data_IF_618473135691
#
_entry.id   IF_618473135691
#
_cell.length_a   1.000
_cell.length_b   1.000
_cell.length_c   1.000
_cell.angle_alpha   90.00
_cell.angle_beta   90.00
_cell.angle_gamma   90.00
#
_symmetry.space_group_name_H-M   'P 1'
#
loop_
_entity.id
_entity.type
_entity.pdbx_description
1 polymer ?
#
# COMPACT_ATOMS: atom_id res chain seq x y z
N UNK A 1 -16.88 -12.55 -57.71
CA UNK A 1 -16.23 -11.10 -57.21
C UNK A 1 -16.00 -11.11 -56.00
N UNK A 2 -14.42 -11.50 -55.73
CA UNK A 2 -13.72 -10.50 -56.02
C UNK A 2 -13.36 -8.92 -55.33
N UNK A 3 -12.08 -8.97 -54.68
CA UNK A 3 -11.08 -8.12 -54.12
C UNK A 3 -10.80 -7.74 -52.74
N UNK A 4 -10.24 -8.59 -51.62
CA UNK A 4 -8.60 -8.14 -51.79
C UNK A 4 -8.55 -6.77 -51.35
N UNK A 5 -7.96 -6.41 -50.42
CA UNK A 5 -6.89 -5.14 -49.90
C UNK A 5 -6.54 -5.71 -48.80
N UNK A 6 -5.97 -6.34 -47.86
CA UNK A 6 -4.10 -6.60 -48.12
C UNK A 6 -3.41 -5.23 -47.19
N UNK A 7 -2.85 -5.69 -45.81
CA UNK A 7 -0.94 -4.93 -45.83
C UNK A 7 -1.69 -4.65 -43.91
N UNK A 8 -0.54 -4.52 -43.36
CA UNK A 8 0.99 -5.52 -43.58
C UNK A 8 1.66 -5.03 -42.13
N UNK A 9 2.65 -6.26 -41.67
CA UNK A 9 3.62 -6.16 -41.08
C UNK A 9 3.24 -6.26 -39.38
N UNK A 10 3.96 -6.70 -38.96
CA UNK A 10 5.33 -7.87 -38.51
C UNK A 10 5.57 -8.47 -37.74
N UNK A 11 5.89 -9.98 -38.06
CA UNK A 11 6.19 -10.74 -37.12
C UNK A 11 7.85 -10.42 -36.31
N UNK A 12 7.65 -10.15 -34.97
CA UNK A 12 8.43 -10.33 -34.12
C UNK A 12 8.85 -11.73 -33.75
N UNK A 13 10.48 -11.73 -34.17
CA UNK A 13 10.81 -12.98 -34.41
C UNK A 13 11.73 -13.17 -32.55
N UNK A 14 10.87 -13.54 -31.84
CA UNK A 14 10.78 -13.69 -30.45
C UNK A 14 12.08 -14.32 -29.99
N UNK A 15 13.64 -14.08 -30.02
CA UNK A 15 14.38 -15.10 -29.81
C UNK A 15 14.24 -15.35 -28.35
N UNK A 16 13.83 -16.39 -28.26
CA UNK A 16 13.35 -17.33 -26.75
C UNK A 16 15.42 -17.29 -26.32
N UNK A 17 15.61 -15.88 -25.38
CA UNK A 17 16.97 -16.52 -24.49
C UNK A 17 16.25 -17.29 -23.49
N UNK A 18 16.28 -19.23 -23.88
CA UNK A 18 16.51 -19.76 -23.39
C UNK A 18 17.69 -19.10 -21.92
N UNK A 19 16.53 -19.11 -20.09
CA UNK A 19 18.03 -19.28 -19.44
C UNK A 19 18.20 -20.79 -19.81
N UNK A 20 19.53 -20.86 -19.38
CA UNK A 20 19.99 -22.06 -19.13
C UNK A 20 19.63 -22.92 -18.27
N UNK A 21 18.78 -23.68 -17.88
CA UNK A 21 18.34 -24.24 -16.58
C UNK A 21 19.84 -24.70 -16.11
N UNK A 22 19.48 -23.97 -15.22
CA UNK A 22 20.72 -24.17 -14.10
C UNK A 22 19.94 -25.18 -13.04
N UNK A 23 20.50 -26.31 -13.32
CA UNK A 23 20.09 -27.21 -12.27
C UNK A 23 20.34 -26.93 -10.71
N UNK A 24 18.95 -26.78 -9.61
CA UNK A 24 19.08 -26.24 -8.64
C UNK A 24 20.01 -27.27 -7.74
N UNK A 25 21.32 -26.73 -7.64
CA UNK A 25 22.29 -27.17 -7.16
C UNK A 25 22.36 -27.64 -5.60
N UNK A 26 22.99 -29.18 -5.46
CA UNK A 26 22.29 -28.98 -3.67
C UNK A 26 23.27 -27.89 -2.87
N UNK A 27 22.66 -27.39 -1.96
CA UNK A 27 23.37 -26.22 -1.39
C UNK A 27 24.65 -26.83 0.29
N UNK A 28 24.48 -28.57 0.05
CA UNK A 28 25.69 -29.59 0.68
C UNK A 28 27.14 -29.28 -0.18
N UNK A 29 27.17 -29.58 -1.18
CA UNK A 29 28.28 -29.82 -2.03
C UNK A 29 28.12 -28.38 -3.07
N UNK A 30 29.21 -27.35 -2.31
CA UNK A 30 29.53 -25.75 -3.01
C UNK A 30 30.00 -25.72 -4.28
N UNK A 31 31.20 -26.73 -4.00
CA UNK A 31 32.03 -26.77 -5.07
C UNK A 31 32.04 -28.19 -6.21
N UNK A 32 30.86 -28.64 -6.41
CA UNK A 32 30.60 -29.65 -7.22
C UNK A 32 30.12 -28.92 -8.74
N UNK A 33 30.89 -29.50 -9.35
CA UNK A 33 30.83 -28.84 -10.97
C UNK A 33 31.86 -27.67 -11.31
N UNK A 34 32.62 -27.06 -10.62
CA UNK A 34 33.29 -25.92 -10.46
C UNK A 34 34.68 -26.73 -10.71
N UNK A 35 35.00 -27.80 -10.43
CA UNK A 35 35.95 -28.59 -10.11
C UNK A 35 36.66 -28.98 -11.42
N UNK A 36 35.50 -29.07 -12.67
CA UNK A 36 35.90 -29.86 -14.03
C UNK A 36 36.24 -28.48 -14.62
N UNK A 37 36.71 -27.53 -14.45
CA UNK A 37 36.58 -26.11 -14.92
C UNK A 37 38.38 -25.58 -14.64
N UNK A 38 39.03 -26.10 -13.53
CA UNK A 38 40.20 -25.60 -12.68
C UNK A 38 41.23 -27.03 -13.12
N UNK A 39 42.16 -26.61 -12.91
CA UNK A 39 43.80 -27.16 -13.17
C UNK A 39 44.22 -27.09 -12.28
N UNK A 40 45.59 -28.31 -11.78
CA UNK A 40 45.88 -28.63 -10.56
C UNK A 40 46.14 -27.69 -9.42
N UNK A 41 46.52 -26.24 -9.01
CA UNK A 41 46.52 -25.53 -7.95
C UNK A 41 45.09 -24.66 -7.83
N UNK A 42 44.97 -24.14 -9.30
CA UNK A 42 43.74 -23.63 -9.61
C UNK A 42 42.46 -23.44 -8.49
N UNK A 43 42.25 -22.31 -7.93
CA UNK A 43 40.87 -22.31 -7.12
C UNK A 43 40.14 -21.22 -7.71
N UNK A 44 38.28 -21.75 -7.37
CA UNK A 44 37.37 -20.96 -7.28
C UNK A 44 36.78 -20.11 -6.38
N UNK A 45 36.29 -19.31 -6.54
CA UNK A 45 35.35 -19.05 -5.12
C UNK A 45 33.81 -19.37 -6.00
N UNK A 46 33.22 -19.31 -4.59
CA UNK A 46 31.64 -19.54 -5.21
C UNK A 46 30.89 -18.90 -4.43
N UNK A 47 30.18 -18.04 -4.77
CA UNK A 47 28.65 -17.28 -3.99
C UNK A 47 27.48 -18.20 -3.94
N UNK A 48 27.32 -17.92 -3.15
CA UNK A 48 25.58 -18.48 -2.79
C UNK A 48 24.99 -17.86 -2.20
N UNK A 49 23.69 -17.24 -2.73
CA UNK A 49 23.05 -16.40 -2.20
C UNK A 49 21.96 -17.09 -0.81
N UNK A 50 21.23 -16.69 -0.19
CA UNK A 50 19.85 -16.85 0.46
C UNK A 50 19.08 -17.77 -0.32
N UNK A 51 18.56 -17.34 -1.45
CA UNK A 51 17.95 -18.58 -1.96
C UNK A 51 18.15 -19.28 -3.08
N UNK A 52 19.57 -19.75 -2.23
CA UNK A 52 20.32 -21.04 -3.25
C UNK A 52 20.76 -20.54 -4.56
N UNK A 53 20.76 -19.51 -4.76
CA UNK A 53 21.55 -19.05 -6.37
C UNK A 53 23.08 -19.62 -6.24
N UNK A 54 23.64 -20.22 -7.18
CA UNK A 54 25.05 -20.52 -6.83
C UNK A 54 25.99 -19.63 -8.06
N UNK A 55 26.97 -19.47 -7.87
CA UNK A 55 27.55 -18.71 -9.14
C UNK A 55 29.17 -18.35 -8.49
N UNK A 56 29.84 -19.15 -9.84
CA UNK A 56 31.23 -18.43 -9.89
C UNK A 56 32.00 -17.74 -10.52
N UNK A 57 31.56 -17.00 -11.33
CA UNK A 57 32.02 -16.26 -12.55
C UNK A 57 31.03 -15.49 -13.34
N UNK A 58 29.81 -15.21 -12.89
CA UNK A 58 28.94 -14.32 -13.08
C UNK A 58 28.73 -12.97 -12.34
N UNK A 59 28.64 -11.76 -13.04
CA UNK A 59 28.15 -10.72 -11.92
C UNK A 59 26.96 -11.12 -11.48
N UNK A 60 27.35 -10.59 -10.01
CA UNK A 60 26.13 -10.52 -8.86
C UNK A 60 25.41 -8.98 -8.64
N UNK A 61 24.29 -8.86 -9.22
CA UNK A 61 23.59 -7.57 -8.90
C UNK A 61 23.06 -7.60 -7.61
N UNK A 62 23.40 -7.20 -6.48
CA UNK A 62 22.71 -7.20 -5.17
C UNK A 62 22.20 -6.24 -4.03
N UNK A 63 21.19 -6.24 -3.90
CA UNK A 63 21.01 -4.38 -2.82
C UNK A 63 22.03 -4.69 -1.51
N UNK A 64 22.42 -3.10 -0.75
CA UNK A 64 22.70 -3.20 0.66
C UNK A 64 21.73 -3.85 1.82
N UNK A 65 22.19 -4.91 2.50
CA UNK A 65 21.81 -5.58 3.44
C UNK A 65 21.43 -7.48 2.87
N UNK A 66 21.99 -7.64 1.47
CA UNK A 66 21.77 -8.93 1.06
C UNK A 66 23.10 -9.67 1.52
N UNK A 67 22.89 -11.24 2.02
CA UNK A 67 23.52 -12.13 2.98
C UNK A 67 24.24 -12.76 1.81
N UNK A 68 25.35 -13.12 1.65
CA UNK A 68 25.91 -14.04 1.04
C UNK A 68 27.39 -15.10 1.36
N UNK A 69 27.02 -16.04 1.35
CA UNK A 69 27.69 -17.35 1.56
C UNK A 69 29.05 -17.49 0.41
N UNK A 70 30.62 -17.52 0.79
CA UNK A 70 30.97 -17.29 -0.05
C UNK A 70 32.35 -18.72 0.48
N UNK A 71 32.39 -19.65 -0.86
CA UNK A 71 33.69 -20.30 -0.27
C UNK A 71 34.34 -20.90 -1.46
N UNK A 72 35.41 -21.14 -0.92
CA UNK A 72 37.04 -21.15 -2.17
C UNK A 72 37.09 -22.59 -1.82
N UNK A 73 36.64 -22.69 -3.29
CA UNK A 73 36.91 -24.28 -3.93
C UNK A 73 38.35 -25.02 -4.55
N UNK A 74 38.66 -25.97 -4.47
CA UNK A 74 40.42 -26.53 -5.33
C UNK A 74 39.18 -27.61 -6.23
N UNK A 75 40.67 -27.57 -7.17
CA UNK A 75 39.99 -28.38 -8.47
C UNK A 75 39.78 -30.29 -7.85
N UNK A 76 40.19 -30.25 -6.87
CA UNK A 76 39.54 -31.65 -6.36
C UNK A 76 38.50 -31.51 -6.30
N UNK A 77 37.46 -30.59 -6.02
CA UNK A 77 36.56 -30.90 -5.60
C UNK A 77 35.91 -30.42 -3.80
N UNK A 78 37.25 -30.01 -3.41
CA UNK A 78 36.90 -30.06 -2.10
C UNK A 78 36.57 -27.85 -1.65
N UNK A 79 35.98 -28.42 -0.80
CA UNK A 79 35.86 -26.26 -0.14
C UNK A 79 37.30 -26.64 1.14
N UNK A 80 38.39 -25.33 1.03
CA UNK A 80 39.22 -24.80 1.49
C UNK A 80 38.22 -24.18 2.90
N UNK A 81 38.93 -24.88 3.84
CA UNK A 81 38.81 -24.58 5.24
C UNK A 81 39.00 -22.76 5.62
N UNK A 82 38.45 -22.02 6.66
CA UNK A 82 38.27 -20.98 6.81
C UNK A 82 39.11 -20.77 8.42
N UNK A 83 39.28 -21.74 8.69
CA UNK A 83 39.73 -21.90 10.15
C UNK A 83 40.90 -22.77 10.28
N UNK A 84 42.23 -22.78 10.80
CA UNK A 84 43.29 -24.23 10.87
C UNK A 84 44.23 -24.17 9.47
N UNK A 85 45.61 -24.08 9.58
CA UNK A 85 46.82 -24.55 8.62
C UNK A 85 46.73 -23.93 7.14
N UNK A 86 45.63 -23.89 6.48
CA UNK A 86 45.18 -23.75 4.94
C UNK A 86 44.24 -22.43 5.12
N UNK A 87 44.52 -21.61 5.90
CA UNK A 87 43.89 -20.92 6.07
C UNK A 87 43.51 -19.52 4.55
N UNK A 88 41.84 -19.74 4.32
CA UNK A 88 42.15 -18.80 3.40
C UNK A 88 41.11 -17.13 4.07
N UNK A 89 41.29 -16.30 3.64
CA UNK A 89 40.26 -14.87 4.46
C UNK A 89 39.95 -14.22 3.62
N UNK A 90 38.68 -13.14 3.65
CA UNK A 90 38.58 -11.94 2.58
C UNK A 90 39.04 -10.80 3.43
N UNK A 91 39.78 -9.86 2.41
CA UNK A 91 40.06 -8.59 2.76
C UNK A 91 38.90 -7.66 2.67
N UNK A 92 38.95 -6.63 3.60
CA UNK A 92 37.84 -5.79 3.88
C UNK A 92 37.62 -4.91 2.58
N UNK A 93 36.47 -5.06 2.20
CA UNK A 93 35.91 -3.78 1.19
C UNK A 93 34.84 -3.04 1.81
N UNK A 94 34.83 -2.11 1.15
CA UNK A 94 33.31 -1.25 1.41
C UNK A 94 32.15 -1.95 0.63
N UNK A 95 32.03 -2.57 -0.09
CA UNK A 95 30.96 -2.93 -0.35
C UNK A 95 30.50 -4.67 0.23
N UNK A 96 31.35 -4.95 1.30
CA UNK A 96 31.08 -6.14 2.26
C UNK A 96 31.01 -5.87 3.73
N UNK A 97 30.28 -5.59 4.68
CA UNK A 97 30.22 -5.83 6.01
C UNK A 97 29.85 -6.94 6.58
N UNK A 98 30.14 -6.85 8.00
CA UNK A 98 29.29 -8.34 9.04
C UNK A 98 30.01 -9.49 8.28
N UNK A 99 31.70 -9.94 8.16
CA UNK A 99 31.56 -10.99 7.85
C UNK A 99 32.10 -11.63 9.34
N UNK A 100 31.50 -13.49 8.76
CA UNK A 100 31.39 -14.44 9.78
C UNK A 100 31.89 -15.40 9.06
N UNK A 101 32.65 -16.32 10.31
CA UNK A 101 33.34 -17.71 9.60
C UNK A 101 31.98 -18.74 10.13
N UNK A 102 31.85 -19.84 8.88
CA UNK A 102 31.17 -20.96 9.22
C UNK A 102 32.25 -22.13 8.29
N UNK A 103 33.50 -22.04 8.98
CA UNK A 103 34.08 -23.09 8.98
C UNK A 103 34.93 -23.56 7.20
N UNK A 104 34.04 -23.77 6.66
CA UNK A 104 34.34 -23.64 4.99
C UNK A 104 33.91 -22.39 4.43
N UNK A 105 33.49 -21.57 5.04
CA UNK A 105 33.08 -20.67 3.97
C UNK A 105 32.83 -19.23 4.85
N UNK A 106 33.11 -18.28 4.59
CA UNK A 106 32.45 -17.20 4.86
C UNK A 106 31.02 -16.58 4.75
N UNK A 107 30.36 -16.17 5.62
CA UNK A 107 28.93 -14.87 5.62
C UNK A 107 29.80 -13.94 5.22
N UNK A 108 28.82 -13.06 4.65
CA UNK A 108 29.14 -11.86 4.62
C UNK A 108 27.69 -10.94 4.25
N UNK A 109 27.49 -9.38 4.83
CA UNK A 109 26.51 -8.74 4.57
C UNK A 109 26.98 -8.03 3.18
N UNK A 110 26.20 -7.58 2.07
CA UNK A 110 26.30 -6.77 0.99
C UNK A 110 26.54 -5.45 1.96
N UNK A 111 27.00 -4.38 1.78
CA UNK A 111 26.93 -3.27 2.01
C UNK A 111 27.63 -2.44 1.38
N UNK A 112 28.02 -0.34 0.93
CA UNK A 112 28.03 0.28 0.27
C UNK A 112 27.37 0.28 -0.99
N UNK A 113 26.48 1.47 -1.04
CA UNK A 113 26.24 2.06 -2.32
C UNK A 113 27.15 2.62 -3.82
N UNK A 114 26.63 1.42 -4.43
CA UNK A 114 27.09 1.48 -5.78
C UNK A 114 28.37 1.10 -5.89
N UNK A 115 28.82 0.68 -4.79
CA UNK A 115 30.37 -0.24 -5.21
C UNK A 115 30.31 -1.44 -6.17
N UNK A 116 31.47 -1.43 -6.23
CA UNK A 116 31.79 -2.96 -7.01
C UNK A 116 32.92 -3.55 -6.22
N UNK A 117 32.65 -5.07 -6.17
CA UNK A 117 33.74 -6.31 -5.23
C UNK A 117 34.26 -7.44 -6.66
N UNK A 118 35.11 -7.30 -6.94
CA UNK A 118 35.70 -8.87 -7.81
C UNK A 118 36.22 -10.04 -6.61
N UNK A 119 35.44 -10.55 -6.50
CA UNK A 119 36.03 -12.03 -4.77
C UNK A 119 36.73 -12.41 -5.32
N UNK A 120 37.42 -12.70 -6.61
CA UNK A 120 38.43 -13.36 -6.58
C UNK A 120 39.30 -12.22 -5.52
N UNK A 121 40.10 -10.97 -6.16
CA UNK A 121 40.89 -10.09 -5.94
C UNK A 121 41.04 -9.85 -4.24
N UNK A 122 39.62 -10.14 -3.57
CA UNK A 122 39.58 -10.27 -2.02
C UNK A 122 40.25 -11.25 -1.38
N UNK A 123 40.13 -12.27 -1.99
CA UNK A 123 40.82 -13.27 -1.09
C UNK A 123 42.13 -13.25 -0.96
N UNK A 124 42.34 -13.40 0.34
CA UNK A 124 44.04 -13.44 0.65
C UNK A 124 44.29 -14.79 1.16
N UNK A 125 45.79 -15.19 1.46
CA UNK A 125 46.62 -16.19 1.98
C UNK A 125 46.39 -17.63 1.18
N UNK A 126 45.94 -17.04 -0.04
CA UNK A 126 45.83 -17.74 -1.30
C UNK A 126 46.27 -17.32 -2.68
N UNK A 127 47.14 -18.45 -3.51
CA UNK A 127 47.79 -18.25 -4.71
C UNK A 127 46.45 -18.60 -5.73
N UNK A 128 46.50 -18.83 -6.80
CA UNK A 128 46.02 -19.23 -8.08
C UNK A 128 44.39 -19.23 -7.63
N UNK A 129 44.14 -17.96 -7.05
CA UNK A 129 42.72 -17.67 -7.16
C UNK A 129 41.67 -17.31 -9.04
N UNK A 130 41.61 -18.13 -9.88
CA UNK A 130 41.77 -17.94 -10.77
C UNK A 130 40.22 -17.25 -11.33
N UNK A 131 39.36 -17.65 -9.95
CA UNK A 131 37.60 -17.58 -11.23
C UNK A 131 36.63 -17.16 -9.45
N UNK A 132 35.82 -16.49 -9.83
CA UNK A 132 34.98 -16.00 -8.60
C UNK A 132 34.42 -14.66 -9.59
N UNK A 133 33.17 -14.78 -8.74
CA UNK A 133 31.71 -13.62 -9.01
C UNK A 133 32.94 -12.19 -8.89
N UNK A 134 31.92 -11.49 -9.52
CA UNK A 134 31.74 -10.12 -9.41
C UNK A 134 30.48 -9.75 -8.44
N UNK A 135 30.62 -8.77 -7.71
CA UNK A 135 29.35 -8.04 -7.16
C UNK A 135 29.60 -6.62 -7.30
N UNK A 136 28.37 -6.01 -7.72
CA UNK A 136 27.48 -5.00 -7.92
C UNK A 136 26.10 -4.86 -7.63
N UNK A 137 26.91 -3.28 -6.53
CA UNK A 137 25.61 -3.19 -5.28
C UNK A 137 24.87 -2.74 -6.35
N UNK A 138 23.59 -2.38 -6.05
CA UNK A 138 22.83 -1.88 -6.70
C UNK A 138 21.64 -1.03 -5.74
N UNK A 139 21.93 0.82 -5.32
CA UNK A 139 20.75 0.86 -4.91
C UNK A 139 19.58 0.74 -5.60
N UNK A 140 18.43 0.53 -4.72
CA UNK A 140 17.05 0.52 -5.45
C UNK A 140 16.91 1.79 -5.73
N UNK A 141 15.69 1.90 -6.92
CA UNK A 141 15.22 2.56 -7.01
C UNK A 141 14.06 3.73 -5.73
N UNK A 142 14.82 5.07 -6.15
CA UNK A 142 14.29 5.88 -5.12
C UNK A 142 13.34 6.35 -4.89
N UNK A 143 12.65 6.97 -4.47
CA UNK A 143 11.18 7.63 -4.11
C UNK A 143 10.65 8.06 -2.55
N UNK A 144 10.57 9.44 -3.11
CA UNK A 144 10.40 10.04 -1.63
C UNK A 144 9.15 10.68 -1.44
N UNK A 145 8.71 9.84 -0.34
CA UNK A 145 7.20 9.84 0.32
C UNK A 145 6.95 11.23 0.16
N UNK A 146 5.13 11.38 0.07
CA UNK A 146 4.64 12.75 0.49
C UNK A 146 4.22 13.22 1.39
N UNK A 147 4.11 11.80 2.22
CA UNK A 147 3.29 11.92 3.74
C UNK A 147 4.38 12.17 4.44
N UNK A 148 5.80 11.45 4.36
CA UNK A 148 7.08 11.31 5.45
C UNK A 148 8.19 12.62 5.01
N UNK A 149 8.56 12.62 3.86
CA UNK A 149 9.73 13.03 3.39
C UNK A 149 10.58 12.17 3.28
N UNK A 150 10.31 10.82 3.89
CA UNK A 150 11.42 9.96 3.88
C UNK A 150 11.68 9.09 3.07
N UNK A 151 12.83 8.78 2.44
CA UNK A 151 13.23 8.37 0.93
C UNK A 151 13.14 6.40 1.13
N UNK A 152 11.66 6.26 0.14
CA UNK A 152 11.65 4.87 0.02
C UNK A 152 12.68 4.29 -1.13
N UNK A 153 12.74 2.98 -0.90
CA UNK A 153 14.11 2.08 -1.98
C UNK A 153 13.08 0.76 -2.84
N UNK A 154 13.18 0.85 -3.79
CA UNK A 154 12.33 -0.60 -4.82
C UNK A 154 13.46 -1.19 -5.92
N UNK A 155 12.94 -2.24 -5.67
CA UNK A 155 13.89 -3.33 -6.45
C UNK A 155 13.63 -2.89 -7.63
N UNK A 156 12.14 -2.58 -8.24
CA UNK A 156 11.42 -2.51 -9.77
C UNK A 156 10.72 -1.24 -9.81
N UNK A 157 10.79 -0.85 -11.11
CA UNK A 157 10.07 0.90 -11.55
C UNK A 157 8.33 0.39 -11.37
N UNK A 158 7.97 -0.99 -11.13
CA UNK A 158 6.89 -0.92 -11.10
C UNK A 158 5.96 -0.80 -10.01
N UNK A 159 6.61 -0.93 -8.91
CA UNK A 159 6.72 -1.36 -7.40
C UNK A 159 6.60 0.09 -7.02
N UNK A 160 7.53 0.65 -7.16
CA UNK A 160 7.87 2.54 -7.22
C UNK A 160 6.84 3.17 -7.59
N UNK A 161 6.34 2.95 -9.03
CA UNK A 161 5.04 3.75 -9.44
C UNK A 161 3.42 3.00 -9.08
N UNK A 162 3.68 2.34 -8.25
CA UNK A 162 2.50 1.75 -7.80
C UNK A 162 2.09 2.47 -6.69
N UNK A 163 3.26 2.38 -5.42
CA UNK A 163 3.47 3.29 -4.21
C UNK A 163 2.90 4.81 -4.66
N UNK A 164 3.82 5.06 -5.63
CA UNK A 164 3.97 6.84 -5.58
C UNK A 164 2.26 7.18 -6.15
N UNK A 165 1.48 5.93 -7.16
CA UNK A 165 0.24 6.68 -7.51
C UNK A 165 -0.28 6.29 -6.67
N UNK A 166 -0.64 5.18 -5.65
CA UNK A 166 -1.67 5.34 -4.66
C UNK A 166 -1.18 6.18 -3.42
N UNK A 167 -0.35 6.51 -3.21
CA UNK A 167 0.14 7.66 -2.14
C UNK A 167 -0.36 8.82 -2.65
N UNK A 168 -0.26 9.38 -3.88
CA UNK A 168 -1.08 10.81 -4.47
C UNK A 168 -2.46 10.38 -4.55
N UNK A 169 -3.13 8.92 -4.72
CA UNK A 169 -4.58 9.15 -4.71
C UNK A 169 -5.11 9.20 -3.34
N UNK A 170 -3.85 8.67 -2.20
CA UNK A 170 -4.57 8.53 -1.01
C UNK A 170 -4.55 10.09 -0.56
N UNK A 171 -3.87 11.11 -0.85
CA UNK A 171 -3.22 12.42 -0.42
C UNK A 171 -4.40 13.26 -1.31
N UNK A 172 -5.02 12.96 -2.17
CA UNK A 172 -6.33 13.56 -3.28
C UNK A 172 -7.65 13.05 -2.44
N UNK A 173 -7.56 11.36 -1.84
CA UNK A 173 -8.95 11.83 -1.19
C UNK A 173 -8.65 12.12 0.13
N UNK A 174 -7.84 12.42 0.87
CA UNK A 174 -7.66 13.22 2.14
C UNK A 174 -8.23 14.76 1.77
N UNK A 175 -7.71 15.04 1.21
CA UNK A 175 -8.19 16.50 0.69
C UNK A 175 -9.69 16.81 -0.04
N UNK A 176 -10.20 15.71 -0.76
CA UNK A 176 -11.52 16.09 -0.93
C UNK A 176 -12.29 15.69 -0.10
N UNK A 177 -11.64 14.70 1.44
CA UNK A 177 -12.89 14.40 2.31
C UNK A 177 -13.08 15.98 3.30
N UNK A 178 -11.93 16.34 3.23
CA UNK A 178 -11.67 17.63 4.02
C UNK A 178 -12.51 19.04 2.81
N UNK A 179 -12.17 19.00 1.99
CA UNK A 179 -13.25 19.85 1.31
C UNK A 179 -14.34 19.75 0.94
N UNK A 180 -14.93 18.48 0.83
CA UNK A 180 -16.63 17.82 1.12
C UNK A 180 -17.02 18.50 2.51
N UNK A 181 -15.82 18.35 3.29
CA UNK A 181 -16.97 18.52 4.70
C UNK A 181 -16.83 20.01 5.23
N UNK A 182 -16.28 20.87 4.62
CA UNK A 182 -16.31 22.35 4.36
C UNK A 182 -17.15 22.56 3.65
N UNK A 183 -17.70 22.32 2.53
CA UNK A 183 -19.03 22.51 1.88
C UNK A 183 -20.07 22.49 2.41
N UNK A 184 -19.97 20.93 3.35
CA UNK A 184 -21.23 20.42 4.29
C UNK A 184 -21.83 21.87 4.99
N UNK A 185 -20.42 22.28 5.83
CA UNK A 185 -20.57 23.13 6.92
C UNK A 185 -21.45 24.88 6.13
N UNK A 186 -20.32 24.81 5.10
CA UNK A 186 -21.39 26.15 4.48
C UNK A 186 -22.57 26.15 3.80
N UNK A 187 -23.35 24.65 3.90
CA UNK A 187 -24.60 24.70 3.27
C UNK A 187 -25.68 25.38 4.18
N UNK A 188 -26.60 26.30 3.47
CA UNK A 188 -27.97 26.77 4.19
C UNK A 188 -28.81 25.93 5.29
N UNK A 189 -28.48 24.72 5.77
CA UNK A 189 -28.92 24.11 6.46
C UNK A 189 -28.19 24.53 7.89
N UNK A 190 -26.41 24.54 7.23
CA UNK A 190 -25.75 24.70 8.71
C UNK A 190 -25.80 26.70 9.08
N UNK A 191 -25.55 27.53 7.83
CA UNK A 191 -26.19 28.62 8.39
C UNK A 191 -26.59 29.22 8.75
N UNK A 192 -28.22 28.75 9.17
CA UNK A 192 -28.95 29.24 9.13
C UNK A 192 -30.45 29.70 7.99
N UNK A 193 -29.63 29.70 6.74
CA UNK A 193 -30.11 30.19 5.59
C UNK A 193 -31.84 29.88 5.35
N UNK A 194 -32.48 30.23 4.70
CA UNK A 194 -33.69 29.56 3.73
C UNK A 194 -33.33 28.00 3.65
N UNK A 195 -34.30 27.14 4.52
CA UNK A 195 -34.01 25.68 3.62
C UNK A 195 -34.76 25.45 2.14
N UNK A 196 -34.35 25.13 1.33
CA UNK A 196 -35.00 25.00 0.08
C UNK A 196 -34.84 23.46 -0.56
N UNK A 197 -35.60 22.96 -1.16
CA UNK A 197 -35.51 21.58 -2.34
C UNK A 197 -33.59 21.39 -2.48
N UNK A 198 -33.36 22.49 -3.29
CA UNK A 198 -32.35 22.46 -3.66
C UNK A 198 -30.50 22.57 -1.87
N UNK A 199 -31.06 23.39 -1.59
CA UNK A 199 -30.18 23.00 -0.62
C UNK A 199 -30.00 21.49 0.13
N UNK A 200 -31.06 21.36 0.40
CA UNK A 200 -31.38 19.64 0.38
C UNK A 200 -30.49 18.48 -0.43
N UNK A 201 -30.31 18.74 -1.48
CA UNK A 201 -29.92 18.20 -2.21
C UNK A 201 -28.50 18.22 -2.44
N UNK A 202 -27.82 19.34 -2.23
CA UNK A 202 -26.78 19.77 -2.15
C UNK A 202 -26.01 19.09 -0.81
N UNK A 203 -26.82 19.31 0.38
CA UNK A 203 -26.20 19.13 1.45
C UNK A 203 -26.23 17.07 1.06
N UNK A 204 -27.17 16.56 0.70
CA UNK A 204 -26.76 15.08 0.55
C UNK A 204 -25.93 14.31 -0.27
N UNK A 205 -25.60 15.31 -1.73
CA UNK A 205 -24.48 14.77 -2.39
C UNK A 205 -23.54 14.99 -1.72
N UNK A 206 -23.42 16.01 -1.20
CA UNK A 206 -22.16 16.66 -0.13
C UNK A 206 -21.16 15.50 0.74
N UNK A 207 -22.77 14.89 1.50
CA UNK A 207 -22.53 13.79 2.50
C UNK A 207 -22.43 12.43 1.56
N UNK A 208 -22.73 12.07 0.69
CA UNK A 208 -22.47 11.21 -0.20
C UNK A 208 -21.07 11.14 -0.99
N UNK A 209 -20.74 12.48 -1.24
CA UNK A 209 -19.25 12.76 -1.82
C UNK A 209 -17.98 12.53 -0.61
N UNK A 210 -18.57 13.02 0.70
CA UNK A 210 -17.74 12.85 2.13
C UNK A 210 -17.66 10.82 2.08
N UNK A 211 -18.54 10.33 1.67
CA UNK A 211 -18.75 8.58 2.48
C UNK A 211 -17.65 8.25 1.02
N UNK A 212 -17.72 8.69 -0.40
CA UNK A 212 -17.05 7.96 -1.12
C UNK A 212 -15.22 8.00 -1.43
N UNK A 213 -15.40 9.64 -0.90
CA UNK A 213 -13.83 9.91 -0.51
C UNK A 213 -13.52 9.11 0.37
N UNK A 214 -14.37 8.86 2.05
CA UNK A 214 -13.36 8.41 3.15
C UNK A 214 -13.37 6.84 2.96
N UNK A 215 -13.86 6.31 2.00
CA UNK A 215 -14.07 4.95 1.07
C UNK A 215 -12.89 4.75 0.32
N UNK A 216 -12.28 5.29 -0.79
CA UNK A 216 -11.13 5.86 -1.62
C UNK A 216 -10.12 5.47 -0.38
N UNK A 217 -9.73 6.73 0.46
CA UNK A 217 -8.76 7.00 1.16
C UNK A 217 -8.74 6.02 2.04
N UNK A 218 -9.68 5.13 2.58
CA UNK A 218 -9.59 3.80 3.57
C UNK A 218 -8.81 2.79 2.72
N UNK A 219 -9.53 2.72 1.04
CA UNK A 219 -9.19 1.74 0.10
C UNK A 219 -7.52 1.63 -0.49
N UNK A 220 -6.97 2.85 -0.41
CA UNK A 220 -5.89 3.74 -1.18
C UNK A 220 -4.36 3.12 0.22
N UNK A 221 -4.89 3.83 1.09
CA UNK A 221 -4.33 3.43 2.60
C UNK A 221 -3.79 1.93 2.28
N UNK A 222 -5.07 1.22 2.58
CA UNK A 222 -4.76 -0.32 2.57
C UNK A 222 -3.94 -1.08 1.41
N UNK A 223 -4.08 -0.31 0.65
CA UNK A 223 -3.50 -0.80 -0.93
C UNK A 223 -1.83 -0.16 -0.73
N UNK A 224 -1.81 0.84 -0.52
CA UNK A 224 0.10 1.62 -0.10
C UNK A 224 0.48 0.23 1.11
N UNK A 225 -0.20 0.42 2.57
CA UNK A 225 0.06 -0.29 3.15
C UNK A 225 0.73 -1.83 2.11
N UNK A 226 -0.11 -2.24 1.75
CA UNK A 226 0.04 -3.68 1.46
C UNK A 226 1.15 -4.05 0.93
N UNK A 227 1.71 -3.16 -0.59
CA UNK A 227 2.85 -2.81 -0.86
C UNK A 227 3.83 -2.39 -0.21
N UNK A 228 3.90 -1.79 0.69
CA UNK A 228 5.08 -1.10 1.36
C UNK A 228 5.11 -2.37 2.94
N UNK A 229 4.28 -3.16 3.14
CA UNK A 229 4.52 -4.57 4.02
C UNK A 229 5.60 -5.42 2.38
N UNK A 230 4.88 -5.77 1.68
CA UNK A 230 5.64 -6.33 0.95
C UNK A 230 7.13 -5.81 0.68
N UNK A 231 7.07 -4.41 0.63
CA UNK A 231 8.53 -4.05 0.24
C UNK A 231 9.71 -3.94 1.50
N UNK A 232 8.77 -3.74 2.95
CA UNK A 232 9.36 -4.10 4.10
C UNK A 232 9.63 -5.35 4.28
N UNK A 233 8.97 -6.44 3.90
CA UNK A 233 9.43 -7.62 3.80
C UNK A 233 10.45 -8.04 3.27
N UNK A 234 10.64 -7.02 2.13
CA UNK A 234 11.66 -7.55 1.07
C UNK A 234 13.08 -6.75 1.61
N UNK A 235 14.18 -6.77 1.83
CA UNK A 235 15.48 -6.76 2.58
C UNK A 235 15.57 -5.19 1.94
N UNK A 236 15.36 -4.71 0.88
CA UNK A 236 15.32 -3.33 1.20
C UNK A 236 14.58 -2.52 1.52
N UNK A 237 15.66 -1.89 2.61
CA UNK A 237 14.62 -0.04 3.34
C UNK A 237 13.24 -0.84 4.17
N UNK A 238 13.75 -1.35 5.26
CA UNK A 238 12.52 -1.77 6.22
C UNK A 238 11.81 -0.74 7.08
N UNK A 239 13.03 0.26 7.47
CA UNK A 239 12.47 1.09 8.63
C UNK A 239 11.69 2.04 8.06
N UNK A 240 11.57 3.08 6.42
CA UNK A 240 11.52 4.02 6.02
C UNK A 240 9.85 3.55 5.75
N UNK A 241 9.49 2.40 4.94
CA UNK A 241 8.35 1.79 5.17
C UNK A 241 7.10 1.70 5.85
N UNK A 242 8.07 1.46 7.14
CA UNK A 242 7.31 0.78 8.70
C UNK A 242 6.52 2.68 8.92
N UNK A 243 7.35 3.19 8.97
CA UNK A 243 7.43 4.52 9.31
C UNK A 243 6.48 5.93 8.05
N UNK A 244 6.26 5.45 7.11
CA UNK A 244 5.54 6.14 6.00
C UNK A 244 4.25 5.33 6.29
N UNK A 245 3.79 3.83 7.02
CA UNK A 245 2.48 3.25 7.42
C UNK A 245 1.60 4.02 8.55
N UNK A 246 3.01 4.05 9.23
CA UNK A 246 2.59 4.87 10.81
C UNK A 246 2.07 6.73 10.76
N UNK A 247 2.46 7.16 9.18
CA UNK A 247 2.11 8.07 9.23
C UNK A 247 0.82 8.48 8.88
N UNK A 248 0.35 7.78 7.75
CA UNK A 248 -0.47 7.28 6.65
C UNK A 248 -1.40 6.83 8.19
N UNK A 249 -1.63 6.23 8.90
CA UNK A 249 -2.54 6.24 9.95
C UNK A 249 -2.89 6.69 10.67
N UNK A 250 -1.87 8.09 11.19
CA UNK A 250 -1.84 9.10 12.26
C UNK A 250 -2.60 10.02 11.24
N UNK A 251 -2.20 10.67 9.88
CA UNK A 251 -3.10 11.64 9.04
C UNK A 251 -4.29 11.33 8.60
N UNK A 252 -5.16 9.70 8.84
CA UNK A 252 -6.41 8.93 8.34
C UNK A 252 -6.80 9.61 9.78
N UNK A 253 -5.80 9.16 11.28
CA UNK A 253 -7.20 9.48 12.51
C UNK A 253 -7.20 11.00 12.55
N UNK A 254 -6.37 12.09 11.91
CA UNK A 254 -6.58 13.21 11.95
C UNK A 254 -7.35 13.67 11.46
N UNK A 255 -7.63 13.18 10.27
CA UNK A 255 -8.78 13.61 9.03
C UNK A 255 -10.42 12.99 9.62
N UNK A 256 -10.01 11.82 9.99
CA UNK A 256 -11.73 11.21 10.61
C UNK A 256 -12.04 12.21 12.14
N UNK A 257 -11.30 12.85 12.66
CA UNK A 257 -11.51 12.86 13.63
C UNK A 257 -11.92 14.70 14.04
N UNK A 258 -11.07 15.28 12.65
CA UNK A 258 -11.81 16.64 12.02
C UNK A 258 -13.05 16.34 11.23
N UNK A 259 -13.12 15.33 10.45
CA UNK A 259 -14.42 15.46 9.73
C UNK A 259 -15.77 14.71 11.00
N UNK A 260 -15.83 13.85 12.13
CA UNK A 260 -16.54 13.53 12.82
C UNK A 260 -17.09 15.00 13.54
N UNK A 261 -15.84 15.95 14.14
CA UNK A 261 -16.21 16.75 14.94
C UNK A 261 -17.22 17.84 13.60
N UNK A 262 -17.24 17.74 12.64
CA UNK A 262 -17.76 18.83 11.60
C UNK A 262 -19.12 17.98 11.87
N UNK A 263 -18.74 17.02 11.09
CA UNK A 263 -20.47 16.38 11.18
C UNK A 263 -21.25 16.66 12.41
N UNK A 264 -20.55 16.75 13.84
CA UNK A 264 -21.07 16.28 15.16
C UNK A 264 -21.77 18.01 15.10
N UNK A 265 -20.80 19.00 14.46
CA UNK A 265 -21.34 20.73 14.59
C UNK A 265 -22.41 20.94 13.72
N UNK A 266 -22.30 20.00 12.61
CA UNK A 266 -23.75 19.92 11.54
C UNK A 266 -24.84 19.50 11.86
N UNK A 267 -24.71 18.41 12.53
CA UNK A 267 -25.77 17.77 13.59
C UNK A 267 -26.61 18.21 14.44
N UNK A 268 -26.05 19.37 15.18
CA UNK A 268 -26.02 20.01 16.37
C UNK A 268 -27.15 21.53 15.75
N UNK A 269 -26.76 21.99 14.56
CA UNK A 269 -26.93 22.90 13.68
C UNK A 269 -28.29 22.55 13.08
N UNK A 270 -28.82 21.39 12.53
CA UNK A 270 -29.41 20.78 12.07
C UNK A 270 -30.71 20.53 13.27
N UNK A 271 -30.52 19.82 13.98
CA UNK A 271 -30.81 19.46 15.22
C UNK A 271 -31.72 21.31 16.19
N UNK A 272 -31.44 22.15 16.33
CA UNK A 272 -31.06 23.19 16.57
C UNK A 272 -32.18 24.37 15.60
N UNK A 273 -32.07 23.67 13.83
CA UNK A 273 -33.26 24.08 13.15
C UNK A 273 -34.66 23.21 13.28
N UNK A 274 -34.46 22.01 13.64
CA UNK A 274 -35.25 21.66 13.95
C UNK A 274 -36.39 21.97 15.25
N UNK A 275 -35.61 22.14 16.19
CA UNK A 275 -35.98 23.02 17.48
C UNK A 275 -36.91 23.92 16.90
N UNK A 276 -36.10 25.19 16.42
CA UNK A 276 -37.18 26.43 16.03
C UNK A 276 -38.51 26.02 14.72
N UNK A 277 -38.40 25.10 14.52
CA UNK A 277 -39.23 24.38 13.31
C UNK A 277 -40.47 24.12 14.17
N UNK A 278 -39.76 23.38 14.85
CA UNK A 278 -41.19 22.73 15.66
C UNK A 278 -41.66 23.79 16.51
N UNK A 279 -41.15 24.34 17.39
CA UNK A 279 -41.72 25.91 18.19
C UNK A 279 -42.43 26.63 16.73
N UNK A 280 -42.27 27.06 15.78
CA UNK A 280 -42.96 27.79 14.77
C UNK A 280 -44.25 26.64 13.80
N UNK A 281 -43.43 25.50 13.98
CA UNK A 281 -45.16 25.04 13.34
C UNK A 281 -46.07 25.03 14.77
N UNK A 282 -46.04 25.20 15.73
CA UNK A 282 -46.87 24.97 16.62
C UNK A 282 -47.79 26.37 16.36
N UNK A 283 -47.25 27.41 16.27
CA UNK A 283 -47.43 28.33 15.88
C UNK A 283 -48.17 28.39 13.97
N UNK A 284 -47.85 27.78 13.14
CA UNK A 284 -48.92 27.59 12.11
C UNK A 284 -48.30 26.51 11.31
N UNK A 285 -49.25 25.31 11.23
CA UNK A 285 -48.92 24.10 11.31
C UNK A 285 -48.74 23.89 9.77
N UNK A 286 -48.99 23.94 8.30
CA UNK A 286 -49.01 24.12 7.07
C UNK A 286 -47.41 24.39 6.47
N UNK A 287 -46.49 25.64 6.95
CA UNK A 287 -45.36 25.89 6.82
C UNK A 287 -44.11 25.00 7.57
N UNK A 288 -44.80 24.38 9.01
CA UNK A 288 -43.93 23.69 9.57
C UNK A 288 -43.58 22.12 9.00
N UNK A 289 -44.60 21.39 8.42
CA UNK A 289 -44.70 20.55 7.92
C UNK A 289 -43.93 20.16 6.89
N UNK A 290 -43.42 20.99 5.65
CA UNK A 290 -43.08 20.57 4.73
C UNK A 290 -41.28 20.74 4.91
N UNK A 291 -41.30 21.98 5.85
CA UNK A 291 -39.46 22.25 6.43
C UNK A 291 -39.33 21.36 7.10
N UNK A 292 -40.04 20.84 8.34
CA UNK A 292 -39.76 19.62 9.25
C UNK A 292 -39.24 18.37 8.79
N UNK A 293 -40.29 18.14 7.41
CA UNK A 293 -39.87 16.77 6.66
C UNK A 293 -38.87 16.95 5.71
N UNK A 294 -38.10 18.01 5.50
CA UNK A 294 -36.68 18.15 4.71
C UNK A 294 -35.82 17.99 5.45
N UNK A 295 -35.93 18.66 6.84
CA UNK A 295 -34.35 18.48 7.89
C UNK A 295 -34.86 17.32 8.68
N UNK A 296 -36.12 16.24 8.61
CA UNK A 296 -36.27 15.09 9.25
C UNK A 296 -35.37 14.25 8.22
N UNK A 297 -35.00 14.74 7.48
CA UNK A 297 -34.46 13.48 5.93
C UNK A 297 -32.73 13.95 6.41
N UNK A 298 -32.52 14.92 6.59
CA UNK A 298 -31.16 15.28 7.05
C UNK A 298 -30.67 14.98 7.94
N UNK A 299 -31.22 15.15 9.17
CA UNK A 299 -30.88 14.01 10.66
C UNK A 299 -30.56 12.98 10.35
N UNK A 300 -31.75 12.02 9.23
CA UNK A 300 -31.95 10.85 9.25
C UNK A 300 -30.76 10.05 8.67
N UNK A 301 -29.89 10.72 7.56
CA UNK A 301 -29.26 10.68 7.44
C UNK A 301 -28.13 10.45 8.11
N UNK A 302 -27.41 11.57 8.69
CA UNK A 302 -26.35 12.16 9.50
C UNK A 302 -26.04 11.30 10.96
N UNK A 303 -27.17 11.02 11.68
CA UNK A 303 -27.23 9.89 12.91
C UNK A 303 -26.94 8.48 12.41
N UNK A 304 -27.49 7.52 11.39
CA UNK A 304 -26.44 6.59 11.63
C UNK A 304 -25.20 6.16 10.79
N UNK A 305 -24.79 7.50 9.85
CA UNK A 305 -23.18 7.70 9.88
C UNK A 305 -22.15 8.01 10.78
N UNK A 306 -22.83 9.02 12.03
CA UNK A 306 -22.24 9.08 13.28
C UNK A 306 -22.07 7.42 13.63
N UNK A 307 -23.14 6.85 14.37
CA UNK A 307 -23.31 5.46 14.48
C UNK A 307 -22.16 4.51 14.06
N UNK A 308 -22.51 4.49 12.48
CA UNK A 308 -21.63 3.50 11.65
C UNK A 308 -20.58 3.66 12.10
N UNK A 309 -19.90 4.71 12.36
CA UNK A 309 -18.26 5.01 12.54
C UNK A 309 -17.93 4.76 14.27
N UNK A 310 -18.70 4.74 15.19
CA UNK A 310 -18.44 4.59 16.79
C UNK A 310 -18.35 3.36 16.87
N UNK A 311 -19.09 2.35 16.01
CA UNK A 311 -19.03 0.89 15.54
C UNK A 311 -17.76 0.47 15.08
N UNK A 312 -17.18 1.20 13.79
CA UNK A 312 -16.20 0.62 13.42
C UNK A 312 -14.61 0.90 14.52
N UNK A 313 -14.76 2.19 15.45
CA UNK A 313 -13.96 2.03 16.24
C UNK A 313 -14.04 1.01 17.45
N UNK A 314 -14.73 0.71 17.60
CA UNK A 314 -15.65 -0.62 18.66
C UNK A 314 -14.67 -2.05 18.09
N UNK A 315 -15.17 -2.01 16.70
CA UNK A 315 -14.35 -2.91 15.45
C UNK A 315 -12.92 -3.23 15.61
N UNK A 316 -12.43 -2.22 15.91
CA UNK A 316 -10.73 -2.09 15.73
C UNK A 316 -10.26 -2.54 16.72
N UNK A 317 -10.75 -2.43 18.01
CA UNK A 317 -10.25 -3.10 19.21
C UNK A 317 -10.82 -4.74 19.47
N UNK A 318 -11.82 -5.02 18.90
CA UNK A 318 -12.48 -6.31 19.23
C UNK A 318 -12.69 -7.29 18.43
N UNK A 319 -11.49 -8.27 17.30
CA UNK A 319 -11.46 -9.43 16.67
C UNK A 319 -12.50 -9.89 16.64
N UNK A 320 -12.77 -10.68 15.63
CA UNK A 320 -13.44 -12.12 15.51
C UNK A 320 -15.40 -11.66 15.53
N UNK A 321 -15.68 -11.69 14.90
CA UNK A 321 -17.52 -11.95 14.08
C UNK A 321 -17.72 -11.67 13.69
N UNK A 322 -18.41 -12.53 12.36
CA UNK A 322 -18.68 -12.08 10.92
C UNK A 322 -20.38 -12.01 11.48
N UNK A 323 -20.99 -11.49 10.91
CA UNK A 323 -22.35 -10.73 11.52
C UNK A 323 -22.63 -10.07 9.90
N UNK A 324 -23.68 -11.11 9.48
CA UNK A 324 -24.38 -11.02 8.39
C UNK A 324 -24.88 -9.73 8.26
N UNK A 325 -25.29 -9.61 6.46
CA UNK A 325 -25.06 -8.21 5.84
C UNK A 325 -26.64 -7.99 6.30
N UNK A 326 -27.51 -8.37 7.03
CA UNK A 326 -28.68 -8.47 6.79
C UNK A 326 -29.17 -7.44 8.06
N UNK A 327 -28.02 -6.66 8.86
CA UNK A 327 -28.17 -6.05 9.85
C UNK A 327 -27.61 -4.37 9.46
N UNK A 328 -27.00 -4.47 8.15
CA UNK A 328 -26.84 -3.00 7.48
C UNK A 328 -28.23 -2.97 6.81
N UNK A 329 -29.03 -3.95 6.11
CA UNK A 329 -29.84 -3.69 5.35
C UNK A 329 -31.47 -3.03 6.11
N UNK A 330 -31.37 -3.66 7.36
CA UNK A 330 -32.49 -3.41 8.23
C UNK A 330 -33.18 -2.07 8.57
N UNK A 331 -31.99 -1.25 8.71
CA UNK A 331 -32.40 0.47 8.97
C UNK A 331 -32.85 1.22 7.32
N UNK A 332 -32.03 0.94 6.57
CA UNK A 332 -31.96 1.66 5.12
C UNK A 332 -33.72 0.79 4.70
N UNK A 333 -34.20 -0.10 4.75
CA UNK A 333 -35.58 -0.84 4.53
C UNK A 333 -36.60 -0.06 5.57
N UNK A 334 -36.49 0.07 6.33
CA UNK A 334 -37.18 0.70 8.10
C UNK A 334 -37.16 2.27 7.25
N UNK A 335 -36.35 2.95 6.31
CA UNK A 335 -35.92 4.52 6.75
C UNK A 335 -37.19 4.29 4.89
N UNK A 336 -37.01 3.43 3.86
CA UNK A 336 -37.75 3.80 3.01
C UNK A 336 -38.83 3.28 3.06
N UNK A 337 -39.44 2.49 3.93
CA UNK A 337 -40.49 2.23 4.17
C UNK A 337 -41.42 3.30 5.09
N UNK A 338 -40.62 4.06 6.02
CA UNK A 338 -41.02 5.51 6.42
C UNK A 338 -41.06 6.35 5.67
N UNK A 339 -40.65 6.71 4.57
CA UNK A 339 -41.04 7.73 3.44
C UNK A 339 -42.08 7.07 2.38
N UNK A 340 -42.08 5.82 2.30
CA UNK A 340 -43.34 5.55 1.34
C UNK A 340 -44.79 5.44 2.15
N UNK A 341 -45.07 5.23 3.85
CA UNK A 341 -45.99 5.71 4.47
C UNK A 341 -45.85 7.08 4.92
N UNK A 342 -45.39 8.09 4.82
CA UNK A 342 -45.39 9.72 4.39
C UNK A 342 -45.70 10.34 3.14
N UNK A 343 -45.60 9.21 2.22
CA UNK A 343 -45.78 9.96 0.59
C UNK A 343 -47.41 8.99 1.05
N UNK A 344 -47.77 8.05 1.45
CA UNK A 344 -49.27 7.46 1.28
C UNK A 344 -49.91 8.34 2.14
N UNK A 345 -49.56 8.94 3.78
CA UNK A 345 -50.21 10.12 4.28
C UNK A 345 -50.59 11.75 3.98
N UNK A 346 -49.35 11.94 2.90
CA UNK A 346 -49.94 12.89 2.16
C UNK A 346 -50.77 12.85 1.18
N UNK A 347 -50.81 11.78 0.33
CA UNK A 347 -51.95 11.57 -0.82
C UNK A 347 -53.27 11.39 -0.16
N UNK A 348 -53.66 10.61 1.09
CA UNK A 348 -54.65 10.30 1.74
C UNK A 348 -55.29 11.13 2.27
N UNK A 349 -54.18 12.70 3.01
CA UNK A 349 -54.91 13.65 3.78
C UNK A 349 -55.57 14.73 2.77
N UNK A 350 -55.43 14.40 1.22
CA UNK A 350 -55.90 15.80 0.35
C UNK A 350 -54.99 16.90 -0.01
N UNK A 351 -53.70 16.52 0.58
CA UNK A 351 -52.37 17.59 0.74
C UNK A 351 -52.46 17.84 -0.86
N UNK A 352 -52.71 17.01 -1.81
CA UNK A 352 -52.08 17.09 -3.50
C UNK A 352 -53.48 17.52 -3.93
N UNK A 353 -54.31 17.89 -3.39
CA UNK A 353 -55.75 18.96 -3.88
C UNK A 353 -56.27 19.80 -3.72
N UNK A 354 -54.94 20.53 -3.10
CA UNK A 354 -54.94 22.37 -3.04
C UNK A 354 -53.74 23.14 -3.87
N UNK A 355 -53.20 22.03 -4.75
CA UNK A 355 -52.09 22.78 -5.83
C UNK A 355 -52.49 22.09 -7.43
N UNK A 356 -53.77 22.32 -7.36
CA UNK A 356 -54.77 22.04 -8.93
C UNK A 356 -55.31 23.33 -9.22
#
# INVERSE_FOLDING_TARGET
>A
MNRRLVSLAGAILLVAFAPGAAGAADPTEPCSGVADSLDGEEKAVVATTVAGTRTNGSEMVLYPGSRLSLTLCQADGEALRTAGGDLWDLGAHPAIANKSDGETHWTVTVDGADESAAFPALVRNQSQVVQGPSLRVQTGLRYDSQVTNGTLLFADGASRAAVERNESDFLAAMEAVGANTTTLNGTAIATGEPVDAGALERANETLSNITGATQAMTTRKQTTERLLYGQAASRIGNEDALTVIEAMNDEERAVRRDTRERLRAYAAAVDERRAALRDAARTNVLLGLVVGCLVGLVAGAVRPYLAYQEYDDFRATTSSGSYERQVVYAPVAVGLALVAIGIGLAAWTGALGVIA
#
